data_IF_356765610410
#
_entry.id   IF_356765610410
#
_cell.length_a   1.000
_cell.length_b   1.000
_cell.length_c   1.000
_cell.angle_alpha   90.00
_cell.angle_beta   90.00
_cell.angle_gamma   90.00
#
_symmetry.space_group_name_H-M   'P 1'
#
loop_
_entity.id
_entity.type
_entity.pdbx_description
1 polymer ?
#
# COMPACT_ATOMS: atom_id res chain seq x y z
N UNK A 1 -24.12 17.74 31.49
CA UNK A 1 -22.53 17.47 30.95
C UNK A 1 -22.42 18.73 29.97
N UNK A 2 -21.33 19.30 29.84
CA UNK A 2 -20.63 20.42 29.05
C UNK A 2 -20.15 19.50 28.05
N UNK A 3 -20.93 19.26 26.43
CA UNK A 3 -20.45 18.81 25.63
C UNK A 3 -18.69 19.41 25.20
N UNK A 4 -18.11 18.04 24.97
CA UNK A 4 -16.23 18.90 25.11
C UNK A 4 -16.15 19.28 23.31
N UNK A 5 -15.32 20.03 23.19
CA UNK A 5 -15.20 20.50 21.91
C UNK A 5 -14.08 19.74 21.66
N UNK A 6 -13.60 19.61 20.13
CA UNK A 6 -12.91 18.47 19.20
C UNK A 6 -11.36 18.62 19.90
N UNK A 7 -11.09 19.89 20.40
CA UNK A 7 -9.48 19.97 20.79
C UNK A 7 -10.04 19.57 22.58
N UNK A 8 -10.17 19.57 23.09
CA UNK A 8 -10.50 19.27 24.88
C UNK A 8 -10.90 17.73 24.26
N UNK A 9 -11.14 16.58 23.74
CA UNK A 9 -11.31 14.83 23.35
C UNK A 9 -10.37 14.97 22.71
N UNK A 10 -9.44 15.80 21.69
CA UNK A 10 -8.34 15.21 21.48
C UNK A 10 -6.90 15.27 23.19
N UNK A 11 -7.40 16.14 23.30
CA UNK A 11 -6.43 16.54 24.76
C UNK A 11 -6.26 15.41 25.76
N UNK A 12 -7.65 14.75 25.68
CA UNK A 12 -7.50 13.95 26.54
C UNK A 12 -7.28 12.38 25.56
N UNK A 13 -7.17 12.46 24.49
CA UNK A 13 -7.11 11.34 23.95
C UNK A 13 -5.22 11.35 23.51
N UNK A 14 -4.76 12.42 23.31
CA UNK A 14 -3.04 12.31 24.00
C UNK A 14 -2.85 12.10 25.22
N UNK A 15 -3.34 12.19 26.36
CA UNK A 15 -3.15 11.36 27.76
C UNK A 15 -3.75 10.19 27.92
N UNK A 16 -4.14 9.53 26.84
CA UNK A 16 -4.63 8.34 27.24
C UNK A 16 -5.89 8.70 27.91
N UNK A 17 -6.71 9.30 28.07
CA UNK A 17 -7.87 9.00 28.83
C UNK A 17 -9.13 9.07 28.23
N UNK A 18 -10.12 8.41 28.51
CA UNK A 18 -11.81 8.00 27.82
C UNK A 18 -11.22 7.40 26.76
N UNK A 19 -10.33 6.72 26.71
CA UNK A 19 -10.15 6.11 24.77
C UNK A 19 -10.99 4.76 24.68
N UNK A 20 -12.20 4.44 25.55
CA UNK A 20 -12.74 3.77 25.28
C UNK A 20 -14.29 4.59 24.49
N UNK A 21 -14.44 5.29 24.77
CA UNK A 21 -15.92 6.29 24.56
C UNK A 21 -15.50 6.92 23.46
N UNK A 22 -13.79 7.30 22.94
CA UNK A 22 -13.19 8.31 21.97
C UNK A 22 -13.09 7.45 20.88
N UNK A 23 -12.80 6.33 21.21
CA UNK A 23 -12.65 5.50 19.89
C UNK A 23 -13.85 5.35 19.19
N UNK A 24 -15.02 5.63 19.34
CA UNK A 24 -16.34 5.30 18.39
C UNK A 24 -16.35 6.80 18.24
N UNK A 25 -15.76 8.05 18.38
CA UNK A 25 -16.14 9.43 18.64
C UNK A 25 -16.44 9.53 16.64
N UNK A 26 -17.74 10.80 16.62
CA UNK A 26 -18.02 10.91 15.42
C UNK A 26 -17.35 11.48 14.38
N UNK A 27 -16.04 12.27 15.54
CA UNK A 27 -14.76 13.01 14.57
C UNK A 27 -13.41 11.74 14.10
N UNK A 28 -13.15 11.82 12.95
CA UNK A 28 -12.27 10.89 12.28
C UNK A 28 -10.66 11.25 12.77
N UNK A 29 -11.17 12.53 13.40
CA UNK A 29 -9.23 13.11 13.73
C UNK A 29 -9.56 13.05 15.44
N UNK A 30 -10.43 13.09 16.21
CA UNK A 30 -10.29 12.13 17.86
C UNK A 30 -10.00 11.02 17.32
N UNK A 31 -10.39 9.80 16.70
CA UNK A 31 -10.05 8.62 16.42
C UNK A 31 -9.02 8.45 16.39
N UNK A 32 -8.33 9.36 15.48
CA UNK A 32 -7.21 9.36 15.31
C UNK A 32 -5.87 9.38 16.06
N UNK A 33 -5.96 10.26 16.90
CA UNK A 33 -4.99 10.32 18.00
C UNK A 33 -5.37 9.22 19.29
N UNK A 34 -6.74 8.57 19.14
CA UNK A 34 -6.88 7.37 20.07
C UNK A 34 -5.84 6.31 19.34
N UNK A 35 -5.95 6.17 18.02
CA UNK A 35 -4.88 5.22 17.55
C UNK A 35 -3.47 5.38 18.18
N UNK A 36 -2.82 6.63 18.33
CA UNK A 36 -1.71 7.04 18.24
C UNK A 36 -1.31 6.17 19.95
N UNK A 37 -2.57 5.88 20.69
CA UNK A 37 -2.09 5.24 22.16
C UNK A 37 -1.89 3.34 21.84
N UNK A 38 -2.49 3.24 20.50
CA UNK A 38 -1.84 1.57 20.02
C UNK A 38 -2.37 0.46 20.66
N UNK A 39 -3.66 1.02 21.58
CA UNK A 39 -3.92 -0.39 22.23
C UNK A 39 -4.83 -1.21 21.63
N UNK A 40 -4.84 -2.63 21.43
CA UNK A 40 -4.93 -3.84 21.17
C UNK A 40 -6.52 -3.78 20.86
N UNK A 41 -7.24 -3.10 22.01
CA UNK A 41 -8.61 -2.93 21.55
C UNK A 41 -9.47 -2.01 20.97
N UNK A 42 -8.76 -0.67 21.06
CA UNK A 42 -8.77 0.13 19.93
C UNK A 42 -8.42 -0.09 18.48
N UNK A 43 -7.55 -0.86 18.44
CA UNK A 43 -6.95 -1.01 17.03
C UNK A 43 -7.76 -2.10 16.49
N UNK A 44 -8.74 -3.18 17.47
CA UNK A 44 -9.62 -3.77 17.16
C UNK A 44 -10.97 -3.79 16.77
N UNK A 45 -11.30 -1.93 17.03
CA UNK A 45 -12.27 -1.80 16.88
C UNK A 45 -12.15 -0.54 15.19
N UNK A 46 -10.95 0.07 15.27
CA UNK A 46 -10.69 1.08 14.19
C UNK A 46 -9.83 0.17 12.98
N UNK A 47 -9.44 -0.98 12.43
CA UNK A 47 -9.51 -1.93 11.45
C UNK A 47 -10.54 -1.59 10.36
N UNK A 48 -11.79 -1.73 11.13
CA UNK A 48 -13.12 -1.42 10.51
C UNK A 48 -13.87 0.08 10.49
N UNK A 49 -12.79 0.70 10.58
CA UNK A 49 -13.06 2.34 11.02
C UNK A 49 -13.99 2.43 9.34
N UNK A 50 -15.08 3.58 9.52
CA UNK A 50 -15.48 3.69 8.48
C UNK A 50 -14.73 5.07 7.35
N UNK A 51 -13.73 5.83 7.97
CA UNK A 51 -13.03 6.47 7.30
C UNK A 51 -11.68 5.72 6.83
N UNK A 52 -11.73 5.59 5.99
CA UNK A 52 -10.57 4.90 5.02
C UNK A 52 -8.95 5.82 5.36
N UNK A 53 -8.71 6.89 5.96
CA UNK A 53 -7.89 7.45 6.67
C UNK A 53 -7.31 6.93 8.08
N UNK A 54 -8.18 6.66 8.73
CA UNK A 54 -7.99 5.67 9.87
C UNK A 54 -7.32 4.32 9.57
N UNK A 55 -8.25 3.47 8.85
CA UNK A 55 -7.80 2.24 8.38
C UNK A 55 -6.25 1.95 7.72
N UNK A 56 -5.82 3.31 6.83
CA UNK A 56 -4.87 3.60 6.16
C UNK A 56 -3.54 3.56 7.10
N UNK A 57 -4.00 4.69 7.77
CA UNK A 57 -3.00 4.41 9.35
C UNK A 57 -2.78 3.21 10.17
N UNK A 58 -3.98 2.20 10.23
CA UNK A 58 -3.87 1.23 11.16
C UNK A 58 -2.85 0.16 9.95
N UNK A 59 -3.14 0.16 9.03
CA UNK A 59 -2.08 -0.93 7.78
C UNK A 59 -1.01 -0.29 8.00
N UNK A 60 -0.28 1.19 8.45
CA UNK A 60 0.95 1.00 9.09
C UNK A 60 1.73 1.12 10.25
N UNK A 61 0.48 0.71 10.68
CA UNK A 61 1.33 0.65 12.43
C UNK A 61 0.58 -0.37 13.22
N UNK A 62 -0.84 -0.85 12.45
CA UNK A 62 -1.52 -2.48 12.93
C UNK A 62 -0.39 -3.46 13.08
N UNK A 63 -1.16 -4.60 14.00
CA UNK A 63 -0.46 -5.97 14.05
C UNK A 63 -0.81 -7.14 13.04
N UNK A 64 0.06 -7.83 13.09
CA UNK A 64 -0.25 -8.78 11.82
C UNK A 64 -1.77 -9.24 11.18
N UNK A 65 -2.65 -9.63 12.44
CA UNK A 65 -4.10 -9.66 12.43
C UNK A 65 -4.69 -8.50 11.64
N UNK A 66 -4.46 -7.02 12.23
CA UNK A 66 -4.88 -5.98 11.38
C UNK A 66 -4.90 -6.04 10.08
N UNK A 67 -4.06 -6.54 9.53
CA UNK A 67 -2.84 -6.69 7.73
C UNK A 67 -4.24 -7.81 7.50
N UNK A 68 -4.22 -8.93 7.96
CA UNK A 68 -4.95 -9.76 7.32
C UNK A 68 -6.87 -9.29 6.90
N UNK A 69 -7.00 -8.38 7.75
CA UNK A 69 -8.40 -7.69 7.27
C UNK A 69 -7.96 -6.56 6.36
N UNK A 70 -7.15 -5.52 6.61
CA UNK A 70 -6.92 -4.65 5.32
C UNK A 70 -6.49 -5.05 3.85
N UNK A 71 -5.89 -6.11 3.70
CA UNK A 71 -5.34 -6.54 2.62
C UNK A 71 -6.71 -7.10 1.76
N UNK A 72 -7.84 -6.63 2.22
CA UNK A 72 -8.86 -6.91 1.70
C UNK A 72 -10.31 -5.44 1.53
N UNK A 73 -9.07 -4.47 1.91
CA UNK A 73 -9.60 -3.10 2.11
C UNK A 73 -10.32 -3.00 0.54
N UNK A 74 -11.32 -2.47 0.56
CA UNK A 74 -12.49 -1.50 -0.38
C UNK A 74 -11.25 -0.41 -0.95
N UNK A 75 -10.99 -0.16 -0.64
CA UNK A 75 -9.70 1.10 -0.55
C UNK A 75 -8.34 0.96 -1.21
N UNK A 76 -7.97 1.21 -2.49
CA UNK A 76 -6.73 0.46 -2.81
C UNK A 76 -5.75 1.15 -2.11
N UNK A 77 -5.92 1.96 -1.89
CA UNK A 77 -4.33 2.92 -0.65
C UNK A 77 -4.78 2.61 0.39
N UNK A 78 -5.35 1.52 0.96
CA UNK A 78 -5.17 1.00 2.33
C UNK A 78 -4.68 -0.55 1.82
N UNK A 79 -5.44 -0.82 0.71
CA UNK A 79 -4.30 -2.39 0.31
C UNK A 79 -2.98 -2.02 -0.21
N UNK A 80 -3.03 -1.30 -1.04
CA UNK A 80 -1.21 -0.70 -1.57
C UNK A 80 -0.50 -0.37 0.00
N UNK A 81 -0.77 0.19 1.09
CA UNK A 81 -0.15 0.04 2.78
C UNK A 81 0.21 -1.68 3.20
N UNK A 82 -0.88 -1.82 3.26
CA UNK A 82 -0.27 -3.70 3.51
C UNK A 82 0.48 -3.69 3.03
N UNK A 83 1.14 -3.41 1.69
CA UNK A 83 2.19 -3.87 1.04
C UNK A 83 3.96 -3.62 1.47
N UNK A 84 3.98 -2.34 2.65
CA UNK A 84 5.08 -1.87 2.66
C UNK A 84 5.47 -2.67 4.00
N UNK A 85 4.78 -3.83 4.54
CA UNK A 85 4.80 -4.97 5.32
C UNK A 85 5.86 -5.86 4.86
N UNK A 86 5.84 -5.61 3.28
CA UNK A 86 6.44 -7.27 2.41
C UNK A 86 6.12 -8.80 2.59
N UNK A 87 4.81 -8.69 3.68
CA UNK A 87 4.59 -10.03 3.88
C UNK A 87 4.45 -10.96 3.04
N UNK A 88 4.69 -11.80 2.35
CA UNK A 88 4.76 -12.47 1.39
C UNK A 88 3.01 -13.43 0.91
N UNK A 89 2.35 -13.64 1.84
CA UNK A 89 0.84 -13.41 1.74
C UNK A 89 0.21 -12.57 1.08
N UNK A 90 0.69 -11.50 1.71
CA UNK A 90 0.13 -10.24 0.66
C UNK A 90 0.29 -9.80 -0.64
N UNK A 91 1.81 -10.18 -1.17
CA UNK A 91 1.89 -9.91 -1.86
C UNK A 91 1.75 -10.92 -3.07
N UNK A 92 1.77 -11.94 -2.63
CA UNK A 92 0.96 -13.08 -3.55
C UNK A 92 -0.75 -13.15 -3.45
N UNK A 93 -1.42 -12.43 -2.67
CA UNK A 93 -2.89 -12.02 -2.44
C UNK A 93 -3.12 -10.71 -3.69
N UNK A 94 -2.29 -9.64 -3.51
CA UNK A 94 -2.52 -8.95 -4.45
C UNK A 94 -1.86 -8.66 -5.37
N UNK A 95 -1.23 -9.66 -6.29
CA UNK A 95 -0.28 -9.59 -7.57
C UNK A 95 -1.41 -9.52 -8.47
N UNK A 96 -2.84 -9.99 -8.23
CA UNK A 96 -3.82 -9.84 -9.20
C UNK A 96 -4.58 -8.70 -9.04
N UNK A 97 -4.47 -7.84 -8.14
CA UNK A 97 -5.49 -6.60 -7.51
C UNK A 97 -6.33 -5.73 -8.61
N UNK A 98 -7.30 -5.51 -8.90
CA UNK A 98 -8.18 -5.12 -9.61
C UNK A 98 -7.31 -3.30 -10.25
N UNK A 99 -6.65 -2.93 -9.08
CA UNK A 99 -6.40 -1.68 -8.89
C UNK A 99 -4.79 -1.36 -9.42
N UNK A 100 -4.09 -1.07 -10.49
CA UNK A 100 -2.84 -0.72 -10.88
C UNK A 100 -2.01 -0.15 -10.28
N UNK A 101 -2.49 0.94 -8.95
CA UNK A 101 -1.91 1.24 -8.34
C UNK A 101 -1.20 0.20 -7.19
N UNK A 102 -2.01 -0.56 -6.59
CA UNK A 102 -1.45 -1.82 -5.94
C UNK A 102 -0.99 -2.69 -6.85
N UNK A 103 -0.54 -2.61 -7.66
CA UNK A 103 0.02 -3.82 -8.83
C UNK A 103 1.44 -3.26 -8.78
N UNK A 104 1.00 -2.25 -9.06
CA UNK A 104 2.71 -0.97 -9.15
C UNK A 104 3.53 -1.16 -8.43
N UNK A 105 2.94 -0.92 -7.00
CA UNK A 105 3.49 -0.71 -5.39
C UNK A 105 4.18 -2.02 -5.75
N UNK A 106 4.11 -3.61 -6.21
CA UNK A 106 4.33 -4.90 -6.36
C UNK A 106 5.52 -4.73 -6.87
N UNK A 107 5.15 -4.36 -8.17
CA UNK A 107 6.67 -4.13 -9.35
C UNK A 107 7.54 -3.45 -8.76
N UNK A 108 6.93 -1.98 -7.90
CA UNK A 108 8.39 -1.83 -6.82
C UNK A 108 8.95 -2.49 -6.00
N UNK A 109 8.33 -3.33 -5.29
CA UNK A 109 9.08 -4.33 -4.40
C UNK A 109 9.88 -4.86 -5.20
N UNK A 110 9.60 -5.55 -6.07
CA UNK A 110 10.44 -6.59 -7.04
C UNK A 110 11.01 -7.26 -6.40
N UNK A 111 10.01 -8.55 -6.47
CA UNK A 111 10.46 -9.53 -6.10
C UNK A 111 10.56 -10.79 -7.74
N UNK A 112 11.57 -11.27 -7.93
CA UNK A 112 11.24 -11.88 -9.31
C UNK A 112 10.05 -12.81 -9.98
N UNK A 113 9.68 -13.12 -9.16
CA UNK A 113 8.09 -14.17 -9.49
C UNK A 113 6.94 -13.06 -9.97
N UNK A 114 7.03 -11.99 -9.04
CA UNK A 114 6.41 -10.78 -9.48
C UNK A 114 6.87 -10.17 -10.36
N UNK A 115 7.79 -10.05 -11.00
CA UNK A 115 7.96 -9.19 -12.08
C UNK A 115 7.63 -9.76 -13.46
N UNK A 116 7.81 -11.41 -13.33
CA UNK A 116 7.56 -12.13 -14.21
C UNK A 116 6.25 -12.48 -14.77
N UNK A 117 5.21 -12.24 -13.73
CA UNK A 117 3.67 -12.11 -14.07
C UNK A 117 4.01 -10.42 -14.57
N UNK A 118 3.51 -9.54 -13.73
CA UNK A 118 3.76 -8.07 -14.11
C UNK A 118 4.37 -7.43 -15.64
N UNK A 119 5.16 -7.75 -15.83
CA UNK A 119 5.92 -7.95 -17.18
C UNK A 119 4.54 -7.79 -18.45
N UNK A 120 3.54 -8.48 -18.15
CA UNK A 120 2.50 -8.00 -18.89
C UNK A 120 1.10 -8.19 -18.50
N UNK A 121 1.51 -7.23 -17.39
CA UNK A 121 0.32 -6.41 -17.30
C UNK A 121 -0.51 -5.46 -17.85
N UNK A 122 -1.88 -5.96 -17.77
CA UNK A 122 -2.59 -4.74 -18.74
C UNK A 122 -2.38 -3.34 -18.46
N UNK A 123 -1.98 -2.97 -17.51
CA UNK A 123 -1.54 -1.34 -17.17
C UNK A 123 -0.53 -0.58 -17.51
N UNK A 124 -0.43 0.24 -18.62
CA UNK A 124 1.20 0.53 -18.79
C UNK A 124 2.44 0.87 -17.75
N UNK A 125 1.50 1.55 -17.13
CA UNK A 125 2.33 2.04 -15.63
C UNK A 125 2.94 1.22 -14.85
N UNK A 126 1.95 -0.53 -14.97
CA UNK A 126 2.54 -1.13 -13.83
C UNK A 126 3.33 -2.02 -14.79
N UNK A 127 3.76 -1.69 -16.39
CA UNK A 127 4.83 -2.60 -16.73
C UNK A 127 6.14 -1.76 -16.95
N UNK A 128 6.15 -0.29 -17.04
CA UNK A 128 6.43 0.37 -16.47
C UNK A 128 6.97 0.65 -15.41
N UNK A 129 7.09 0.17 -14.38
CA UNK A 129 7.92 -0.16 -12.91
C UNK A 129 8.25 -1.54 -13.32
N UNK A 130 8.01 -2.43 -14.35
CA UNK A 130 8.76 -3.58 -14.28
C UNK A 130 9.93 -3.11 -14.83
N UNK A 131 9.83 -2.35 -16.11
CA UNK A 131 10.95 -2.06 -17.18
C UNK A 131 11.72 -1.26 -16.14
N UNK A 132 12.15 -0.21 -15.43
CA UNK A 132 12.66 0.13 -14.51
C UNK A 132 13.79 -0.89 -13.80
N UNK A 133 13.15 -2.29 -13.32
CA UNK A 133 13.88 -3.02 -12.78
C UNK A 133 15.46 -3.44 -13.83
N UNK A 134 14.88 -3.32 -14.77
CA UNK A 134 15.96 -3.69 -15.86
C UNK A 134 16.62 -4.85 -16.14
N UNK A 135 16.01 -5.87 -15.33
CA UNK A 135 16.44 -7.03 -15.62
C UNK A 135 15.92 -7.33 -17.25
N UNK A 136 17.00 -8.33 -18.03
CA UNK A 136 17.36 -8.68 -19.35
C UNK A 136 16.33 -9.00 -19.82
N UNK A 137 15.44 -10.04 -18.88
CA UNK A 137 14.61 -10.93 -19.30
C UNK A 137 13.06 -10.04 -19.91
N UNK A 138 13.39 -9.05 -18.73
CA UNK A 138 12.17 -8.14 -19.03
C UNK A 138 12.08 -7.20 -19.91
N UNK A 139 12.96 -6.42 -20.03
CA UNK A 139 13.78 -5.58 -21.42
C UNK A 139 13.05 -6.04 -22.41
N UNK A 140 13.53 -8.03 -22.58
CA UNK A 140 13.41 -8.27 -23.92
C UNK A 140 11.74 -8.71 -24.52
N UNK A 141 10.89 -8.95 -23.27
CA UNK A 141 9.40 -8.97 -23.33
C UNK A 141 9.26 -7.17 -23.62
N UNK A 142 9.58 -6.82 -23.31
CA UNK A 142 8.99 -5.01 -23.45
C UNK A 142 9.53 -4.61 -24.69
N UNK A 143 10.08 -4.90 -25.27
CA UNK A 143 10.55 -4.67 -26.65
C UNK A 143 9.48 -4.70 -27.40
N UNK A 144 8.46 -5.11 -27.83
CA UNK A 144 7.36 -5.57 -27.92
C UNK A 144 6.03 -5.05 -27.51
N UNK A 145 6.28 -4.02 -26.49
CA UNK A 145 5.26 -4.02 -26.05
C UNK A 145 4.34 -2.83 -26.38
N UNK A 146 2.83 -2.54 -26.31
CA UNK A 146 1.89 -2.20 -27.13
C UNK A 146 2.59 -0.89 -27.17
N UNK A 147 2.58 0.02 -26.20
CA UNK A 147 3.08 1.39 -25.24
C UNK A 147 4.68 1.88 -26.09
N UNK A 148 4.75 2.70 -26.71
CA UNK A 148 6.00 2.92 -27.61
C UNK A 148 6.97 4.03 -27.06
N UNK A 149 6.46 4.52 -25.68
CA UNK A 149 7.88 5.01 -24.91
C UNK A 149 8.51 3.51 -24.57
N UNK A 150 7.54 2.52 -23.73
CA UNK A 150 8.16 1.79 -23.03
C UNK A 150 8.99 0.37 -23.70
N UNK A 151 8.64 1.02 -25.17
CA UNK A 151 9.30 -0.13 -26.28
C UNK A 151 10.84 0.39 -26.40
N UNK A 152 11.15 2.07 -26.28
CA UNK A 152 12.05 2.92 -26.34
C UNK A 152 12.82 2.55 -25.28
N UNK A 153 12.44 3.11 -24.01
CA UNK A 153 13.33 2.75 -23.38
C UNK A 153 13.81 1.53 -22.63
N UNK A 154 13.29 0.58 -23.07
CA UNK A 154 13.24 -1.45 -23.15
C UNK A 154 14.82 -1.39 -24.02
N UNK A 155 15.01 -0.74 -25.16
CA UNK A 155 15.71 -0.96 -26.13
C UNK A 155 17.01 -0.29 -25.65
N UNK A 156 16.92 0.97 -25.12
CA UNK A 156 17.53 1.97 -24.71
C UNK A 156 18.60 1.53 -23.37
N UNK A 157 18.19 0.78 -22.31
CA UNK A 157 18.57 0.02 -21.06
C UNK A 157 19.16 -1.20 -21.95
N UNK A 158 18.73 -2.05 -22.54
CA UNK A 158 19.77 -2.91 -23.21
C UNK A 158 20.71 -2.93 -23.60
N UNK A 159 21.09 -1.78 -24.47
CA UNK A 159 21.82 -0.95 -25.01
C UNK A 159 22.74 -0.40 -23.96
N UNK A 160 22.50 -0.05 -23.30
CA UNK A 160 23.66 0.64 -22.18
C UNK A 160 24.13 -0.88 -21.67
N UNK A 161 23.28 -1.90 -20.82
CA UNK A 161 23.63 -3.06 -20.13
C UNK A 161 24.81 -3.78 -21.16
N UNK A 162 24.71 -3.72 -22.96
CA UNK A 162 26.18 -4.13 -23.99
C UNK A 162 26.96 -3.55 -23.57
N UNK A 163 26.66 -2.26 -23.53
CA UNK A 163 27.96 -1.15 -23.80
C UNK A 163 28.68 -1.70 -22.13
N UNK A 164 28.47 -1.73 -21.27
CA UNK A 164 29.17 -2.10 -19.92
C UNK A 164 30.15 -3.53 -19.31
N UNK A 165 29.27 -4.17 -20.59
CA UNK A 165 30.35 -5.93 -20.72
C UNK A 165 31.63 -5.92 -21.79
N UNK A 166 31.72 -4.65 -22.24
CA UNK A 166 32.69 -4.61 -23.36
C UNK A 166 33.77 -4.31 -22.22
#
# INVERSE_FOLDING_TARGET
>A
MKKLTIDEKIELARKGEHLDVLVNDPSPIVRLFVLDNKRDVDLDVLVNDKDPFIRLNIAMVGRDKDLDVLVKDKEPSVRREVLNRRRKQDLDYLITDESPIVRTKIARIGRDEDLDVLVKDKDASVRYEVLLKKRVKDLKILLEDEDAYIRKEAEKYLKEQESEIK
#
